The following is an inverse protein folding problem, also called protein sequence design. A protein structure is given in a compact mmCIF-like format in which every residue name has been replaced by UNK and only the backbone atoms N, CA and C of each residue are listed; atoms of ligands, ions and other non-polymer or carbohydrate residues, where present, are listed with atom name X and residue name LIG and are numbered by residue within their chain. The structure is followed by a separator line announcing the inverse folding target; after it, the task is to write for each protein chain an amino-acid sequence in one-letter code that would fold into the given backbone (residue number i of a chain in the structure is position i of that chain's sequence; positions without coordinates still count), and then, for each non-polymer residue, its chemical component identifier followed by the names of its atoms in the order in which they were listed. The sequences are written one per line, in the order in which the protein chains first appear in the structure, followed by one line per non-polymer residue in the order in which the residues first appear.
data_IF_253642007491
#
_entry.id   IF_253642007491
#
_cell.length_a   1.000
_cell.length_b   1.000
_cell.length_c   1.000
_cell.angle_alpha   90.00
_cell.angle_beta   90.00
_cell.angle_gamma   90.00
#
_symmetry.space_group_name_H-M   'P 1'
#
loop_
_entity.id
_entity.type
_entity.pdbx_description
1 polymer ?
#
# COMPACT_ATOMS: atom_id res chain seq x y z
N UNK A 1 -3.74 10.09 6.43
CA UNK A 1 -4.78 10.03 5.47
C UNK A 1 -3.86 9.83 4.45
N UNK A 2 -3.71 8.67 3.40
CA UNK A 2 -2.89 8.66 2.57
C UNK A 2 -3.24 9.50 1.10
N UNK A 3 -4.38 9.59 0.90
CA UNK A 3 -5.76 10.09 0.10
C UNK A 3 -6.70 10.36 0.39
N UNK A 4 -7.77 10.92 -0.49
CA UNK A 4 -9.26 11.31 0.02
C UNK A 4 -9.96 10.09 0.60
N UNK A 5 -9.57 8.81 0.14
CA UNK A 5 -10.05 7.32 0.34
C UNK A 5 -9.67 6.46 0.25
N UNK A 6 -8.03 6.96 1.06
CA UNK A 6 -7.34 5.82 1.48
C UNK A 6 -6.55 6.36 2.80
N UNK A 7 -7.01 5.60 4.17
CA UNK A 7 -6.47 5.62 5.38
C UNK A 7 -5.06 4.87 5.17
N UNK A 8 -4.06 5.80 6.05
CA UNK A 8 -3.09 4.84 6.61
C UNK A 8 -2.92 3.84 6.83
N UNK A 9 -4.08 3.36 7.61
CA UNK A 9 -4.48 1.64 8.30
C UNK A 9 -4.53 1.07 6.89
N UNK A 10 -5.76 1.46 6.31
CA UNK A 10 -5.77 0.86 4.88
C UNK A 10 -4.57 -0.18 4.01
N UNK A 11 -3.75 1.47 3.99
CA UNK A 11 -2.66 1.10 3.03
C UNK A 11 -1.48 0.47 3.68
N UNK A 12 -1.73 0.05 4.72
CA UNK A 12 -0.23 -0.55 5.21
C UNK A 12 -1.28 -2.16 6.35
N UNK A 13 -2.13 -1.98 5.48
CA UNK A 13 -2.89 -3.52 5.88
C UNK A 13 -2.73 -4.41 6.01
N UNK A 14 -2.25 -5.22 6.77
CA UNK A 14 -1.62 -6.85 5.91
C UNK A 14 -1.81 -7.99 7.17
N UNK A 15 -2.57 -9.20 7.01
CA UNK A 15 -3.04 -10.11 8.06
C UNK A 15 -1.98 -10.66 8.12
N UNK A 16 -0.83 -10.79 7.34
CA UNK A 16 0.74 -11.79 7.62
C UNK A 16 1.47 -10.90 8.64
N UNK A 17 1.26 -9.39 8.46
CA UNK A 17 2.53 -8.70 9.60
C UNK A 17 1.82 -9.21 10.60
N UNK A 18 0.38 -8.88 10.88
CA UNK A 18 0.08 -9.08 12.58
C UNK A 18 -0.30 -10.29 12.74
N UNK A 19 -0.31 -11.66 11.82
CA UNK A 19 0.37 -13.02 12.51
C UNK A 19 1.66 -13.28 12.68
N UNK A 20 2.50 -12.40 12.32
CA UNK A 20 3.74 -12.96 12.40
C UNK A 20 4.41 -12.13 13.82
N UNK A 21 3.54 -10.86 14.01
CA UNK A 21 4.21 -9.95 15.20
C UNK A 21 5.36 -8.69 13.87
N UNK A 22 5.14 -8.44 12.74
CA UNK A 22 5.65 -7.79 11.85
C UNK A 22 5.22 -6.48 11.84
N UNK A 23 5.97 -5.29 12.60
CA UNK A 23 5.68 -3.80 11.92
C UNK A 23 5.75 -3.62 10.34
N UNK A 24 4.77 -3.34 10.04
CA UNK A 24 4.19 -2.14 8.91
C UNK A 24 4.31 -1.04 8.62
N UNK A 25 5.19 -0.61 9.32
CA UNK A 25 4.99 1.33 8.91
C UNK A 25 6.11 1.61 8.23
N UNK A 26 5.57 2.95 7.37
CA UNK A 26 6.55 3.01 5.88
C UNK A 26 6.89 4.57 6.45
N UNK A 27 8.37 4.36 6.24
CA UNK A 27 9.21 5.95 6.64
C UNK A 27 8.63 6.63 6.09
N UNK A 28 8.94 8.29 5.98
CA UNK A 28 9.11 9.43 5.22
C UNK A 28 9.16 9.29 3.68
N UNK A 29 9.86 8.42 3.11
CA UNK A 29 10.17 8.91 1.65
C UNK A 29 8.96 7.26 1.22
N UNK A 30 8.93 6.14 1.49
CA UNK A 30 7.62 5.44 1.32
C UNK A 30 6.13 5.98 1.52
N UNK A 31 6.21 6.50 2.74
CA UNK A 31 4.61 7.18 2.51
C UNK A 31 4.67 8.76 1.26
N UNK A 32 5.43 9.21 1.38
CA UNK A 32 5.19 10.49 0.18
C UNK A 32 5.11 9.78 -1.10
N UNK A 33 5.76 8.38 -1.55
CA UNK A 33 5.71 7.93 -2.85
C UNK A 33 3.77 7.26 -3.12
N UNK A 34 3.72 6.98 -1.43
CA UNK A 34 2.38 6.45 -1.18
C UNK A 34 1.16 7.16 -1.69
N UNK A 35 1.49 8.58 -0.98
CA UNK A 35 0.54 10.03 -1.37
C UNK A 35 0.52 10.28 -3.26
N UNK A 36 1.15 10.28 -3.43
CA UNK A 36 1.61 10.67 -4.88
C UNK A 36 0.92 9.77 -5.56
N UNK A 37 0.94 8.13 -5.43
CA UNK A 37 0.32 7.31 -5.69
C UNK A 37 -0.75 7.09 -6.02
N UNK A 38 -1.40 7.27 -4.65
CA UNK A 38 -2.57 7.14 -4.34
C UNK A 38 -3.51 8.84 -5.24
N UNK A 39 -2.79 9.97 -5.34
CA UNK A 39 -3.80 11.01 -5.68
C UNK A 39 -3.06 10.69 -7.38
N UNK A 40 -2.42 10.54 -7.54
CA UNK A 40 -1.89 10.35 -9.27
C UNK A 40 -2.64 9.02 -10.22
N UNK A 41 -3.34 8.23 -9.68
CA UNK A 41 -3.10 6.72 -10.05
C UNK A 41 -4.85 6.67 -9.45
N UNK A 42 -4.51 6.45 -8.29
CA UNK A 42 -5.64 5.43 -7.63
C UNK A 42 -7.08 6.54 -8.00
N UNK A 43 -6.93 7.82 -6.99
CA UNK A 43 -8.03 8.43 -7.02
C UNK A 43 -8.77 9.02 -8.07
N UNK A 44 -7.85 8.82 -9.49
CA UNK A 44 -8.73 9.05 -10.88
C UNK A 44 -9.47 8.02 -10.87
N UNK A 45 -8.89 6.82 -11.21
CA UNK A 45 -9.10 5.67 -11.27
C UNK A 45 -10.69 5.42 -10.95
N UNK A 46 -10.73 5.69 -9.19
CA UNK A 46 -11.54 5.40 -8.99
C UNK A 46 -13.04 6.18 -9.02
N UNK A 47 -12.95 7.78 -9.33
CA UNK A 47 -13.97 8.39 -10.04
C UNK A 47 -14.01 8.29 -11.67
N UNK A 48 -13.10 7.22 -12.44
CA UNK A 48 -13.55 6.90 -13.57
C UNK A 48 -14.37 5.59 -13.29
N UNK A 49 -14.31 4.85 -12.28
CA UNK A 49 -15.02 3.94 -12.05
C UNK A 49 -16.22 4.17 -11.57
N UNK A 50 -16.34 4.79 -10.66
CA UNK A 50 -17.47 5.63 -10.19
C UNK A 50 -17.65 4.70 -8.67
N UNK A 51 -16.88 4.19 -8.57
CA UNK A 51 -17.50 3.88 -7.10
C UNK A 51 -16.35 3.31 -6.33
N UNK A 52 -16.40 2.60 -4.98
CA UNK A 52 -14.90 2.29 -4.62
C UNK A 52 -14.46 0.84 -4.95
N UNK A 53 -12.80 1.13 -4.70
CA UNK A 53 -11.98 0.04 -5.56
C UNK A 53 -11.28 -0.13 -3.80
N UNK A 54 -11.51 -1.60 -3.87
CA UNK A 54 -10.39 -2.21 -2.33
C UNK A 54 -9.10 -2.30 -3.10
N UNK A 55 -8.64 -1.79 -1.74
CA UNK A 55 -6.86 -1.86 -1.99
C UNK A 55 -6.55 -3.50 -0.88
N UNK A 56 -5.75 -4.60 -2.01
CA UNK A 56 -5.76 -5.54 -1.40
C UNK A 56 -4.34 -5.69 -1.00
N UNK A 57 -3.30 -4.54 -1.34
CA UNK A 57 -2.11 -4.55 -0.94
C UNK A 57 -1.32 -3.30 -1.31
N UNK A 58 -0.74 -2.51 -0.96
CA UNK A 58 -0.28 -0.86 -1.04
C UNK A 58 1.18 -1.08 -0.34
N UNK A 59 1.71 -0.83 0.97
CA UNK A 59 3.11 -0.60 1.52
C UNK A 59 3.33 -2.12 1.96
N UNK A 60 3.94 -2.96 2.10
CA UNK A 60 4.59 -3.96 2.49
C UNK A 60 6.34 -3.51 3.18
N UNK A 61 6.77 -3.61 4.30
CA UNK A 61 7.68 -3.35 5.14
C UNK A 61 9.12 -4.30 4.70
N UNK A 62 10.10 -4.23 4.53
CA UNK A 62 11.03 -5.06 4.04
C UNK A 62 11.38 -6.54 4.90
N UNK A 63 10.92 -6.41 6.17
CA UNK A 63 10.85 -7.52 7.13
C UNK A 63 9.17 -8.20 6.61
N UNK A 64 8.19 -7.60 5.96
CA UNK A 64 7.03 -8.48 5.62
C UNK A 64 7.68 -8.96 4.14
N UNK A 65 7.51 -8.16 3.18
CA UNK A 65 8.24 -8.65 1.97
C UNK A 65 8.89 -9.93 1.70
N UNK A 66 10.29 -10.13 2.96
CA UNK A 66 10.93 -10.82 3.10
C UNK A 66 10.21 -12.63 3.54
N UNK A 67 9.27 -11.73 4.99
CA UNK A 67 8.97 -13.24 5.25
C UNK A 67 7.59 -13.58 4.21
N UNK A 68 7.30 -13.33 3.20
CA UNK A 68 6.48 -13.94 2.37
C UNK A 68 6.89 -14.09 0.86
N UNK A 69 8.32 -14.27 0.99
CA UNK A 69 9.43 -14.47 -0.29
C UNK A 69 8.77 -13.87 -1.36
N UNK A 70 8.43 -12.36 -1.44
CA UNK A 70 8.60 -11.39 -2.38
C UNK A 70 10.35 -10.63 -2.77
N UNK A 71 9.74 -10.13 -3.61
CA UNK A 71 11.75 -9.45 -4.07
C UNK A 71 12.18 -8.86 -3.50
N UNK A 72 13.48 -8.68 -2.93
CA UNK A 72 14.02 -7.61 -2.57
C UNK A 72 14.04 -6.18 -2.37
N UNK A 73 13.45 -6.07 -4.10
CA UNK A 73 13.31 -4.87 -5.02
C UNK A 73 12.01 -4.38 -5.27
N UNK A 74 10.98 -4.69 -4.38
CA UNK A 74 9.31 -4.96 -4.44
C UNK A 74 9.37 -3.23 -4.64
N UNK A 75 8.49 -2.39 -5.46
CA UNK A 75 8.11 -1.47 -5.14
C UNK A 75 7.16 -0.93 -4.08
N UNK A 76 6.29 -2.05 -3.54
CA UNK A 76 5.56 -2.16 -2.39
C UNK A 76 6.71 -1.54 -0.95
N UNK A 77 7.88 -2.30 -1.33
CA UNK A 77 8.42 -1.50 0.02
C UNK A 77 8.86 -0.11 -0.24
N UNK A 78 8.61 0.32 -0.92
CA UNK A 78 9.19 1.83 -1.55
C UNK A 78 7.71 2.90 -1.63
N UNK A 79 6.93 2.24 -1.28
CA UNK A 79 4.98 2.11 -1.71
C UNK A 79 5.22 3.07 -2.69
N UNK A 80 5.60 2.43 -3.98
CA UNK A 80 5.35 2.61 -5.78
C UNK A 80 4.06 2.17 -6.17
N UNK A 81 3.64 0.80 -5.41
CA UNK A 81 3.03 -0.04 -5.66
C UNK A 81 1.78 -0.52 -5.17
N UNK A 82 0.52 -0.65 -5.58
CA UNK A 82 -0.72 -0.97 -4.82
C UNK A 82 -0.90 -2.40 -5.63
N UNK A 83 -1.80 -3.46 -4.94
CA UNK A 83 -3.07 -4.15 -5.53
C UNK A 83 -4.41 -4.13 -5.29
N UNK A 84 -4.90 -3.89 -6.66
CA UNK A 84 -6.03 -3.29 -6.27
C UNK A 84 -7.28 -4.56 -7.01
N UNK A 85 -8.36 -4.53 -6.19
CA UNK A 85 -9.59 -6.04 -6.14
C UNK A 85 -10.51 -5.83 -7.62
N UNK A 86 -10.51 -6.21 -8.55
CA UNK A 86 -10.98 -6.06 -9.70
C UNK A 86 -12.77 -5.94 -9.24
#
# INVERSE_FOLDING_TARGET
MISKHISEKEATKSITALRLGLANTPNGNALANMKQLAEKIFEPLREHVGGPIKINSMYRSEALNKAIGGSSRSQHCQGNAMDLDD
#
